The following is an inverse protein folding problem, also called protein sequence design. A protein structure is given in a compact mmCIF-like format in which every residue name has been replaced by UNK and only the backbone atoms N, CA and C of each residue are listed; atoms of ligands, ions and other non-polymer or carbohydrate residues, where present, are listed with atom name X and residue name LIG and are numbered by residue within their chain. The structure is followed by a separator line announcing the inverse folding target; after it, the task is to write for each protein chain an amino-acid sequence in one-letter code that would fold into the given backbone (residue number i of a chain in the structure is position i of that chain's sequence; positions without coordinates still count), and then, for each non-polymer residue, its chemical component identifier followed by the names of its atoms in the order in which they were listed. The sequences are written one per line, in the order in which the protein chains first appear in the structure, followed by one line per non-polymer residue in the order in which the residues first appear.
data_IF_251748573263
#
_entry.id   IF_251748573263
#
_cell.length_a   1.000
_cell.length_b   1.000
_cell.length_c   1.000
_cell.angle_alpha   90.00
_cell.angle_beta   90.00
_cell.angle_gamma   90.00
#
_symmetry.space_group_name_H-M   'P 1'
#
loop_
_entity.id
_entity.type
_entity.pdbx_description
1 polymer ?
#
# COMPACT_ATOMS: atom_id res chain seq x y z
N UNK A 1 3.96 3.09 -47.48
CA UNK A 1 3.90 2.20 -46.68
C UNK A 1 5.22 2.00 -45.63
N UNK A 2 5.02 2.70 -44.42
CA UNK A 2 6.47 3.20 -44.08
C UNK A 2 6.64 3.46 -42.68
N UNK A 3 4.50 4.11 -42.31
CA UNK A 3 4.68 4.38 -41.20
C UNK A 3 3.80 3.28 -39.90
N UNK A 4 3.36 2.45 -40.58
CA UNK A 4 2.17 1.24 -39.62
C UNK A 4 3.39 0.69 -39.44
N UNK A 5 4.55 0.23 -39.53
CA UNK A 5 5.18 -0.88 -38.76
C UNK A 5 5.87 -0.14 -37.81
N UNK A 6 6.00 1.24 -37.52
CA UNK A 6 6.37 1.93 -36.26
C UNK A 6 5.47 2.05 -34.89
N UNK A 7 4.16 2.21 -35.49
CA UNK A 7 3.26 2.32 -34.50
C UNK A 7 2.77 0.71 -33.98
N UNK A 8 3.10 -0.05 -34.74
CA UNK A 8 2.73 -1.74 -33.86
C UNK A 8 4.01 -1.85 -33.09
N UNK A 9 5.17 -1.67 -33.48
CA UNK A 9 6.37 -1.98 -32.81
C UNK A 9 6.02 -1.15 -31.16
N UNK A 10 5.64 -0.20 -31.51
CA UNK A 10 5.74 1.10 -30.19
C UNK A 10 4.33 0.44 -29.51
N UNK A 11 3.63 -0.24 -30.00
CA UNK A 11 2.43 -1.23 -29.04
C UNK A 11 2.88 -2.34 -28.44
N UNK A 12 4.09 -2.88 -29.50
CA UNK A 12 4.45 -4.38 -29.00
C UNK A 12 5.42 -4.11 -27.75
N UNK A 13 6.50 -3.20 -27.98
CA UNK A 13 7.05 -2.84 -26.53
C UNK A 13 6.49 -2.61 -25.13
N UNK A 14 5.18 -2.52 -24.79
CA UNK A 14 4.26 -1.97 -23.88
C UNK A 14 3.70 -3.37 -23.44
N UNK A 15 4.18 -4.35 -23.72
CA UNK A 15 3.63 -5.38 -23.40
C UNK A 15 4.66 -6.68 -23.33
N UNK A 16 5.82 -6.27 -22.66
CA UNK A 16 6.72 -7.45 -22.64
C UNK A 16 7.35 -7.62 -21.14
N UNK A 17 6.76 -6.99 -20.34
CA UNK A 17 7.63 -7.38 -18.82
C UNK A 17 6.76 -8.26 -17.90
N UNK A 18 5.81 -9.29 -18.85
CA UNK A 18 5.86 -10.52 -17.72
C UNK A 18 6.64 -11.46 -17.71
N UNK A 19 6.91 -11.63 -16.28
CA UNK A 19 7.74 -12.97 -16.27
C UNK A 19 9.07 -13.03 -16.18
N UNK A 20 9.67 -12.35 -14.82
CA UNK A 20 11.12 -12.35 -14.39
C UNK A 20 11.29 -12.21 -12.99
N UNK A 21 11.17 -13.39 -12.10
CA UNK A 21 12.65 -13.41 -10.88
C UNK A 21 11.47 -12.94 -9.52
N UNK A 22 11.75 -13.87 -8.86
CA UNK A 22 11.42 -13.51 -7.25
C UNK A 22 12.74 -12.66 -7.08
N UNK A 23 12.48 -11.73 -6.67
CA UNK A 23 13.70 -11.01 -5.88
C UNK A 23 13.38 -9.84 -4.56
N UNK A 24 13.60 -10.06 -4.05
CA UNK A 24 14.28 -8.94 -2.45
C UNK A 24 13.40 -7.92 -2.19
N UNK A 25 13.05 -7.54 -1.61
CA UNK A 25 11.89 -6.55 -0.94
C UNK A 25 12.69 -5.90 -0.57
N UNK A 26 13.26 -4.96 -0.77
CA UNK A 26 13.98 -3.49 -0.47
C UNK A 26 13.98 -2.70 -1.38
N UNK A 27 13.11 -1.25 -0.42
CA UNK A 27 13.55 0.00 -1.15
C UNK A 27 14.69 0.75 -1.88
N UNK A 28 15.55 0.96 -2.31
CA UNK A 28 17.08 1.13 -2.60
C UNK A 28 16.62 2.82 -3.24
N UNK A 29 16.78 3.68 -2.26
CA UNK A 29 17.23 5.11 -2.99
C UNK A 29 18.33 5.26 -3.87
N UNK A 30 17.99 5.11 -5.04
CA UNK A 30 19.06 5.51 -6.52
C UNK A 30 19.42 6.72 -5.95
N UNK A 31 21.48 6.85 -6.60
CA UNK A 31 22.00 7.75 -6.71
C UNK A 31 21.72 9.38 -7.25
N UNK A 32 20.42 8.78 -8.25
CA UNK A 32 20.11 9.69 -9.05
C UNK A 32 18.71 10.34 -8.44
N UNK A 33 18.39 10.56 -6.91
CA UNK A 33 16.95 10.92 -6.68
C UNK A 33 16.13 9.89 -6.63
N UNK A 34 15.93 8.90 -7.06
CA UNK A 34 14.68 8.24 -7.53
C UNK A 34 14.46 7.13 -6.08
N UNK A 35 13.54 6.95 -6.00
CA UNK A 35 12.92 6.03 -5.01
C UNK A 35 11.83 5.15 -5.07
N UNK A 36 12.61 3.68 -4.97
CA UNK A 36 11.90 2.51 -5.96
C UNK A 36 11.35 1.57 -4.69
N UNK A 37 10.16 1.11 -4.98
CA UNK A 37 8.97 0.42 -3.84
C UNK A 37 8.53 -0.42 -4.60
N UNK A 38 8.77 -1.65 -3.91
CA UNK A 38 7.80 -2.97 -4.19
C UNK A 38 6.35 -2.38 -3.95
N UNK A 39 5.31 -2.45 -4.74
CA UNK A 39 3.90 -2.40 -4.72
C UNK A 39 3.17 -3.46 -5.26
N UNK A 40 2.54 -4.10 -4.33
CA UNK A 40 1.43 -5.42 -4.63
C UNK A 40 0.10 -5.03 -4.69
N UNK A 41 -0.86 -5.21 -5.10
CA UNK A 41 -2.45 -5.23 -5.11
C UNK A 41 -2.73 -6.54 -4.88
N UNK A 42 -3.46 -6.84 -4.72
CA UNK A 42 -4.53 -7.41 -4.40
C UNK A 42 -5.39 -8.27 -3.90
N UNK A 43 -6.98 -8.66 -4.60
CA UNK A 43 -7.87 -8.95 -3.95
C UNK A 43 -7.63 -10.51 -3.40
N UNK A 44 -7.39 -11.00 -2.32
CA UNK A 44 -7.32 -11.80 -1.30
C UNK A 44 -8.37 -12.52 -1.19
N UNK A 45 -9.36 -12.08 -0.93
CA UNK A 45 -11.25 -12.55 -0.54
C UNK A 45 -12.46 -11.47 -0.96
N UNK A 46 -13.36 -12.08 -1.34
CA UNK A 46 -14.46 -11.83 -1.62
C UNK A 46 -15.73 -12.62 -1.03
N UNK A 47 -16.77 -11.72 -0.66
CA UNK A 47 -17.81 -12.78 0.00
C UNK A 47 -18.63 -13.92 -1.17
N UNK A 48 -18.64 -15.18 -0.35
CA UNK A 48 -19.32 -16.24 -1.07
C UNK A 48 -19.94 -15.83 -1.54
N UNK A 49 -21.42 -14.67 -1.52
CA UNK A 49 -22.20 -14.29 -2.31
C UNK A 49 -22.02 -12.92 -3.35
N UNK A 50 -20.76 -12.81 -3.15
CA UNK A 50 -20.34 -11.85 -4.30
C UNK A 50 -20.49 -11.83 -5.71
N UNK A 51 -21.57 -10.87 -6.43
CA UNK A 51 -22.11 -11.07 -7.92
C UNK A 51 -21.55 -9.72 -8.66
N UNK A 52 -20.63 -9.25 -8.04
CA UNK A 52 -19.84 -8.52 -9.15
C UNK A 52 -18.76 -9.08 -10.18
N UNK A 53 -17.96 -8.09 -10.42
CA UNK A 53 -16.76 -8.37 -11.88
C UNK A 53 -15.84 -8.84 -10.96
N UNK A 54 -15.13 -8.50 -9.69
CA UNK A 54 -13.93 -8.83 -9.53
C UNK A 54 -14.33 -9.79 -9.30
N UNK A 55 -12.50 -10.29 -9.35
CA UNK A 55 -11.90 -11.99 -8.58
C UNK A 55 -11.14 -12.00 -7.79
N UNK A 56 -10.90 -13.12 -6.91
CA UNK A 56 -9.54 -13.16 -5.84
C UNK A 56 -8.22 -13.17 -7.12
N UNK A 57 -7.24 -12.45 -6.77
CA UNK A 57 -6.28 -12.86 -7.81
C UNK A 57 -5.48 -11.13 -7.48
N UNK A 58 -3.81 -10.92 -8.01
CA UNK A 58 -3.35 -10.13 -8.29
C UNK A 58 -3.80 -8.90 -9.42
N UNK A 59 -4.00 -7.62 -8.62
CA UNK A 59 -3.89 -6.68 -9.76
C UNK A 59 -2.75 -6.33 -10.13
N UNK A 60 -1.84 -5.72 -9.49
CA UNK A 60 -0.46 -4.83 -9.95
C UNK A 60 0.43 -6.37 -8.54
N UNK A 61 1.67 -6.11 -9.66
CA UNK A 61 2.69 -6.64 -8.65
C UNK A 61 3.79 -6.15 -9.38
N UNK A 62 5.13 -5.26 -8.89
CA UNK A 62 5.91 -4.65 -9.76
C UNK A 62 6.90 -3.48 -8.90
N UNK A 63 7.36 -3.04 -9.17
CA UNK A 63 8.39 -1.51 -8.83
C UNK A 63 7.68 -0.88 -9.72
N UNK A 64 7.27 0.70 -8.22
CA UNK A 64 7.05 1.76 -8.61
C UNK A 64 8.41 2.58 -8.87
N UNK A 65 8.51 3.43 -9.21
CA UNK A 65 9.70 4.18 -9.19
C UNK A 65 9.62 5.76 -9.50
N UNK A 66 9.71 6.73 -7.97
CA UNK A 66 9.12 8.27 -8.35
C UNK A 66 10.50 8.51 -7.74
N UNK A 67 10.67 9.87 -8.14
CA UNK A 67 11.51 11.41 -7.64
C UNK A 67 11.40 11.64 -6.41
N UNK A 68 12.77 11.69 -5.70
CA UNK A 68 12.73 11.69 -4.30
C UNK A 68 12.37 13.28 -4.23
N UNK A 69 12.65 14.61 -5.09
CA UNK A 69 12.11 15.33 -5.27
C UNK A 69 10.80 16.04 -4.79
N UNK A 70 9.96 15.35 -5.53
CA UNK A 70 8.68 15.35 -5.18
C UNK A 70 8.17 14.70 -3.99
N UNK A 71 9.03 14.55 -3.00
CA UNK A 71 8.77 14.06 -1.56
C UNK A 71 7.59 13.23 -1.34
N UNK A 72 7.59 12.21 -2.41
CA UNK A 72 6.51 11.03 -2.55
C UNK A 72 6.27 10.30 -1.30
N UNK A 73 4.89 10.23 -1.58
CA UNK A 73 4.13 9.11 -0.11
C UNK A 73 3.51 8.24 -0.35
N UNK A 74 3.21 7.11 -0.05
CA UNK A 74 2.95 5.41 -0.04
C UNK A 74 1.57 5.90 -1.07
N UNK A 75 0.81 7.05 -0.74
CA UNK A 75 0.04 6.99 -2.12
C UNK A 75 0.16 7.39 -2.99
N UNK A 76 1.12 7.99 -3.38
CA UNK A 76 1.95 8.59 -4.90
C UNK A 76 2.33 6.88 -5.32
N UNK A 77 2.62 6.67 -4.74
CA UNK A 77 3.63 5.03 -5.22
C UNK A 77 2.52 3.98 -5.67
N UNK A 78 0.85 4.12 -5.13
CA UNK A 78 -0.01 3.22 -5.08
C UNK A 78 -0.81 3.90 -6.45
N UNK A 79 -1.17 5.34 -6.83
CA UNK A 79 -1.63 5.79 -7.59
C UNK A 79 -0.83 5.69 -8.61
N UNK A 80 0.84 5.15 -8.74
CA UNK A 80 1.77 5.37 -9.92
C UNK A 80 1.45 3.66 -10.58
N UNK A 81 0.70 2.83 -9.83
CA UNK A 81 0.53 1.46 -10.46
C UNK A 81 -0.28 1.64 -11.71
N UNK A 82 -1.14 2.24 -11.67
CA UNK A 82 -2.11 3.05 -12.76
C UNK A 82 -3.63 2.07 -13.01
N UNK A 83 -3.80 1.40 -11.70
CA UNK A 83 -5.13 0.96 -11.48
C UNK A 83 -6.03 2.47 -11.10
N UNK A 84 -7.48 2.11 -11.53
CA UNK A 84 -8.11 2.87 -11.12
C UNK A 84 -8.47 3.36 -9.69
N UNK A 85 -8.00 4.08 -8.50
CA UNK A 85 -8.38 4.24 -7.60
C UNK A 85 -9.40 5.27 -7.42
N UNK A 86 -10.02 5.38 -6.13
CA UNK A 86 -11.24 5.91 -5.92
C UNK A 86 -10.93 6.37 -4.21
N UNK A 87 -10.83 7.25 -4.34
CA UNK A 87 -10.58 8.19 -2.65
C UNK A 87 -11.50 8.81 -1.87
N UNK A 88 -11.24 9.09 -0.93
CA UNK A 88 -11.96 9.76 -0.07
C UNK A 88 -11.92 11.31 -0.31
N UNK A 89 -12.88 12.00 0.07
CA UNK A 89 -13.17 13.29 -0.39
C UNK A 89 -11.41 13.83 -0.06
N UNK A 90 -11.06 13.31 1.37
CA UNK A 90 -9.77 14.04 1.83
C UNK A 90 -8.20 13.52 0.93
N UNK A 91 -8.81 12.18 0.55
CA UNK A 91 -7.33 11.74 -0.43
C UNK A 91 -6.82 10.38 0.55
N UNK A 92 -7.40 10.29 1.68
CA UNK A 92 -6.07 9.61 2.75
C UNK A 92 -6.78 8.40 2.41
N UNK A 93 -7.72 8.35 2.10
CA UNK A 93 -8.40 6.55 2.20
C UNK A 93 -8.53 5.83 0.78
N UNK A 94 -8.55 4.69 0.73
CA UNK A 94 -9.50 4.18 -0.60
C UNK A 94 -10.27 3.35 -0.31
N UNK A 95 -10.87 3.76 -1.44
CA UNK A 95 -12.74 3.70 -1.49
C UNK A 95 -12.74 3.07 -2.46
N UNK A 96 -12.37 2.23 -3.13
CA UNK A 96 -12.05 1.63 -4.21
C UNK A 96 -11.00 1.40 -4.77
N UNK A 97 -11.20 0.25 -5.73
CA UNK A 97 -9.82 -0.22 -6.52
C UNK A 97 -10.76 -0.95 -7.78
N UNK A 98 -10.53 -0.27 -9.07
CA UNK A 98 -11.06 -0.82 -10.14
C UNK A 98 -12.29 -1.13 -10.10
N UNK A 99 -13.15 -0.05 -9.51
CA UNK A 99 -14.56 -0.07 -9.23
C UNK A 99 -15.57 -0.67 -7.89
N UNK A 100 -14.31 -2.17 -7.44
CA UNK A 100 -14.49 -2.67 -5.96
C UNK A 100 -14.29 -1.88 -4.67
N UNK A 101 -15.60 -1.27 -4.24
CA UNK A 101 -15.54 -0.60 -3.14
C UNK A 101 -15.42 -1.63 -2.24
N UNK A 102 -15.84 -0.93 -0.40
CA UNK A 102 -15.89 -1.94 0.73
C UNK A 102 -17.18 -2.67 0.63
N UNK A 103 -17.33 -3.55 1.12
CA UNK A 103 -18.82 -4.48 1.16
C UNK A 103 -18.81 -4.80 2.38
N UNK A 104 -19.49 -4.19 3.80
CA UNK A 104 -20.25 -4.40 5.01
C UNK A 104 -20.58 -5.55 5.08
N UNK A 105 -20.49 -6.71 5.95
CA UNK A 105 -21.04 -8.05 6.17
C UNK A 105 -22.03 -7.73 7.26
N UNK A 106 -21.54 -7.14 8.31
CA UNK A 106 -21.74 -6.26 10.14
C UNK A 106 -21.41 -4.98 10.37
N UNK A 107 -22.35 -4.35 10.45
CA UNK A 107 -22.24 -2.76 11.19
C UNK A 107 -22.92 -2.29 12.31
N UNK A 108 -22.33 -2.43 13.25
CA UNK A 108 -22.91 -2.22 14.65
C UNK A 108 -22.60 -1.27 14.92
N UNK A 109 -23.22 -0.65 16.89
CA UNK A 109 -22.48 0.71 17.48
C UNK A 109 -20.92 0.39 17.62
N UNK A 110 -20.54 -0.96 17.87
CA UNK A 110 -19.68 -1.26 18.48
C UNK A 110 -18.46 -2.08 17.85
N UNK A 111 -18.73 -2.61 16.24
CA UNK A 111 -18.01 -3.57 16.07
C UNK A 111 -18.18 -3.17 14.43
N UNK A 112 -17.12 -2.91 13.49
CA UNK A 112 -17.37 -3.36 11.81
C UNK A 112 -16.83 -5.17 11.35
N UNK A 113 -17.65 -5.35 10.43
CA UNK A 113 -17.19 -7.02 9.60
C UNK A 113 -17.52 -6.38 8.16
N UNK A 114 -16.54 -6.33 7.52
CA UNK A 114 -16.79 -6.42 6.05
C UNK A 114 -15.60 -6.60 5.25
N UNK A 115 -15.47 -6.59 4.18
CA UNK A 115 -14.30 -6.85 2.83
C UNK A 115 -13.67 -5.06 2.57
N UNK A 116 -12.58 -5.26 2.80
CA UNK A 116 -12.32 -3.39 2.74
C UNK A 116 -10.93 -3.35 2.18
N UNK A 117 -10.10 -2.76 1.19
CA UNK A 117 -8.80 -2.48 1.06
C UNK A 117 -7.59 -2.15 2.18
N UNK A 118 -6.88 -2.44 2.40
CA UNK A 118 -5.91 -2.33 3.87
C UNK A 118 -4.56 -2.13 2.78
N UNK A 119 -3.83 -1.52 3.73
CA UNK A 119 -2.33 -0.97 3.24
C UNK A 119 -1.57 -1.51 4.34
N UNK A 120 -0.83 -2.73 4.13
CA UNK A 120 0.34 -3.36 5.17
C UNK A 120 1.55 -2.35 4.37
N UNK A 121 2.41 -1.94 4.90
CA UNK A 121 3.78 -1.60 4.71
C UNK A 121 4.75 -2.56 5.39
N UNK A 122 6.37 -2.39 4.54
CA UNK A 122 7.15 -3.29 4.72
C UNK A 122 7.87 -2.46 5.98
N UNK A 123 8.64 -2.65 6.61
CA UNK A 123 9.50 -2.00 7.53
C UNK A 123 11.17 -1.82 7.33
N UNK A 124 11.84 -1.21 7.29
CA UNK A 124 13.14 -1.65 6.58
C UNK A 124 13.75 -2.06 7.88
N UNK A 125 15.12 -2.43 7.69
CA UNK A 125 15.76 -2.91 8.26
C UNK A 125 16.51 -2.27 9.49
N UNK A 126 15.60 -1.33 9.82
CA UNK A 126 15.60 -0.86 11.24
C UNK A 126 14.50 -0.58 12.01
N UNK A 127 14.13 -0.85 13.19
CA UNK A 127 12.90 -0.15 13.87
C UNK A 127 13.27 0.43 15.24
N UNK A 128 12.84 1.57 15.09
CA UNK A 128 13.68 2.16 16.53
C UNK A 128 12.44 2.70 17.33
N UNK A 129 12.17 2.23 18.69
CA UNK A 129 10.85 2.39 19.26
C UNK A 129 11.80 3.76 20.22
N UNK A 130 10.18 4.33 20.39
CA UNK A 130 10.12 6.46 20.85
C UNK A 130 9.36 5.97 21.83
N UNK A 131 9.48 6.27 23.20
CA UNK A 131 8.10 6.55 24.43
C UNK A 131 8.10 4.72 25.07
N UNK A 132 7.20 5.38 26.12
CA UNK A 132 5.99 4.01 26.46
C UNK A 132 5.52 3.65 25.57
N UNK A 133 5.42 2.17 24.91
CA UNK A 133 3.96 1.65 24.11
C UNK A 133 2.85 1.19 25.23
N UNK A 134 1.85 2.12 24.55
CA UNK A 134 0.67 1.62 25.49
C UNK A 134 0.40 0.34 25.84
N UNK A 135 -0.13 0.07 26.76
CA UNK A 135 -0.27 -1.90 27.18
C UNK A 135 -1.13 -2.41 26.08
N UNK A 136 -2.50 -1.70 25.73
CA UNK A 136 -3.56 -1.70 24.46
C UNK A 136 -3.15 -2.03 23.07
N UNK A 137 -1.75 -1.14 22.92
CA UNK A 137 -0.95 -0.76 21.70
C UNK A 137 -0.57 -2.13 20.97
N UNK A 138 -0.54 -2.40 19.95
CA UNK A 138 0.14 -3.48 18.74
C UNK A 138 1.59 -3.09 19.34
N UNK A 139 2.58 -4.19 19.16
CA UNK A 139 3.83 -3.81 19.32
C UNK A 139 4.70 -3.23 17.55
N UNK A 140 5.58 -2.31 18.27
CA UNK A 140 6.43 -1.92 16.93
C UNK A 140 6.56 -3.37 15.94
N UNK A 141 6.59 -3.21 14.54
CA UNK A 141 7.01 -4.31 14.09
C UNK A 141 8.45 -4.96 14.15
N UNK A 142 8.99 -5.77 13.66
CA UNK A 142 10.40 -6.41 13.88
C UNK A 142 10.69 -6.00 12.07
N UNK A 143 12.49 -5.86 12.05
CA UNK A 143 12.70 -5.21 11.11
C UNK A 143 12.46 -6.22 9.59
N UNK A 144 12.16 -5.25 8.61
CA UNK A 144 11.53 -6.32 7.38
C UNK A 144 10.14 -7.13 7.59
N UNK A 145 9.59 -6.40 8.74
CA UNK A 145 8.41 -7.56 8.55
C UNK A 145 7.37 -6.31 8.29
N UNK A 146 5.99 -7.20 7.78
CA UNK A 146 5.10 -6.59 6.86
C UNK A 146 4.21 -5.65 8.43
N UNK A 147 3.34 -4.65 8.30
CA UNK A 147 2.48 -4.00 9.28
C UNK A 147 1.51 -3.66 9.22
N UNK A 148 0.34 -3.23 9.53
CA UNK A 148 -0.51 -2.18 9.28
C UNK A 148 -0.29 -0.65 9.61
N UNK A 149 -0.56 -0.02 8.93
CA UNK A 149 0.31 1.39 9.30
C UNK A 149 -0.69 2.39 9.86
N UNK A 150 -0.67 2.78 11.21
CA UNK A 150 -0.95 3.70 11.98
C UNK A 150 -1.85 5.15 11.40
N UNK A 151 -0.62 5.57 10.35
CA UNK A 151 -1.28 6.55 9.26
C UNK A 151 -1.68 6.43 8.07
N UNK A 152 -2.48 7.32 7.90
CA UNK A 152 -3.30 7.48 5.98
C UNK A 152 -1.80 7.54 5.54
N UNK A 153 -2.25 6.67 4.29
CA UNK A 153 -0.95 6.23 3.49
C UNK A 153 -0.28 7.74 2.72
N UNK A 154 -1.76 8.69 2.67
CA UNK A 154 -1.14 10.19 2.37
C UNK A 154 0.08 10.45 3.13
N UNK A 155 -0.12 10.21 4.16
CA UNK A 155 0.76 11.46 5.51
C UNK A 155 2.12 9.88 5.42
N UNK A 156 2.63 9.26 5.28
CA UNK A 156 3.66 8.32 5.28
C UNK A 156 4.67 8.99 4.26
N UNK A 157 5.08 9.67 4.53
CA UNK A 157 6.63 9.72 3.26
C UNK A 157 7.42 8.46 2.78
N UNK A 158 7.60 8.20 1.77
CA UNK A 158 8.43 6.83 1.00
C UNK A 158 10.13 7.57 1.37
N UNK A 159 10.49 8.79 1.59
CA UNK A 159 11.61 9.44 1.49
C UNK A 159 12.49 9.19 3.08
N UNK A 160 13.72 8.52 2.84
CA UNK A 160 13.86 8.32 4.47
C UNK A 160 13.15 7.50 5.76
N UNK A 161 13.32 7.99 6.71
CA UNK A 161 12.54 7.47 8.15
C UNK A 161 11.22 8.05 8.44
N UNK A 162 10.36 7.30 8.51
CA UNK A 162 9.39 7.99 9.01
C UNK A 162 8.94 7.52 10.48
N UNK A 163 8.38 8.44 11.39
CA UNK A 163 7.43 7.55 12.77
C UNK A 163 6.05 7.48 12.67
N UNK A 164 6.08 6.29 13.02
CA UNK A 164 4.70 6.12 13.44
C UNK A 164 4.11 5.80 14.95
N UNK A 165 3.14 6.90 14.96
CA UNK A 165 2.65 6.79 16.72
C UNK A 165 1.81 5.27 16.99
N UNK A 166 2.00 5.12 17.94
CA UNK A 166 0.68 4.03 18.40
C UNK A 166 -0.35 4.23 18.54
N UNK A 167 -0.83 5.31 19.01
CA UNK A 167 -2.20 6.45 18.71
C UNK A 167 -2.18 7.29 18.07
N UNK A 168 -3.09 7.65 16.74
CA UNK A 168 -3.15 8.45 16.01
C UNK A 168 -3.49 10.11 16.87
N UNK A 169 -4.08 9.97 17.58
CA UNK A 169 -5.15 11.05 18.02
C UNK A 169 -4.07 11.39 19.51
N UNK A 170 -2.77 10.85 20.08
CA UNK A 170 -2.24 10.93 21.10
C UNK A 170 -0.86 10.54 20.32
N UNK A 171 -0.18 11.35 19.85
CA UNK A 171 1.28 10.72 19.33
C UNK A 171 2.88 11.25 20.56
N UNK A 172 1.83 11.48 21.72
CA UNK A 172 3.00 11.13 22.32
C UNK A 172 3.05 10.31 23.01
N UNK A 173 1.94 9.52 23.17
CA UNK A 173 1.76 7.96 23.83
C UNK A 173 3.39 6.66 23.25
N UNK A 174 4.10 7.63 22.19
CA UNK A 174 4.88 6.80 21.74
C UNK A 174 4.61 6.20 20.05
N UNK A 175 5.55 5.61 20.16
CA UNK A 175 5.89 4.86 18.50
C UNK A 175 6.88 4.36 17.94
N UNK A 176 7.18 4.08 16.96
CA UNK A 176 8.41 3.63 16.38
C UNK A 176 8.83 4.23 14.92
N UNK A 177 10.06 4.65 14.60
CA UNK A 177 10.55 5.30 13.69
C UNK A 177 11.04 3.84 12.63
N UNK A 178 10.76 3.59 11.34
CA UNK A 178 11.65 2.67 10.33
C UNK A 178 11.26 3.39 9.02
N UNK A 179 12.37 3.18 7.79
CA UNK A 179 12.01 3.49 6.47
C UNK A 179 10.57 2.66 6.11
N UNK A 180 10.23 2.76 5.39
CA UNK A 180 8.80 2.11 4.29
C UNK A 180 9.76 1.54 3.16
N UNK A 181 9.83 -0.02 2.71
CA UNK A 181 10.59 -0.60 1.89
C UNK A 181 9.40 -1.36 0.91
N UNK A 182 8.15 -1.36 1.23
CA UNK A 182 7.27 -2.40 0.42
C UNK A 182 5.70 -2.08 0.86
N UNK A 183 4.72 -1.83 0.20
CA UNK A 183 3.20 -1.51 0.17
C UNK A 183 2.93 -2.57 -0.60
N UNK A 184 1.68 -3.01 0.35
CA UNK A 184 0.60 -4.18 0.04
C UNK A 184 -0.89 -3.83 0.17
N UNK A 185 -1.30 -3.75 -0.89
CA UNK A 185 -2.63 -2.95 -0.71
C UNK A 185 -3.63 -4.58 -1.00
N UNK A 186 -4.40 -4.68 0.00
CA UNK A 186 -5.26 -6.01 -0.08
C UNK A 186 -6.90 -5.58 0.11
N UNK A 187 -7.28 -6.67 -0.68
CA UNK A 187 -8.62 -6.27 -0.14
C UNK A 187 -9.38 -7.82 0.26
N UNK A 188 -9.39 -7.66 1.80
CA UNK A 188 -9.62 -9.20 2.18
C UNK A 188 -10.90 -8.31 3.81
N UNK A 189 -11.44 -9.52 4.20
CA UNK A 189 -11.94 -9.56 5.34
C UNK A 189 -11.17 -8.61 6.45
N UNK A 190 -12.21 -7.82 7.08
CA UNK A 190 -11.14 -7.16 7.93
C UNK A 190 -12.75 -6.61 9.21
N UNK A 191 -12.04 -7.21 10.43
CA UNK A 191 -12.87 -7.06 11.46
C UNK A 191 -12.54 -6.21 12.21
N UNK A 192 -12.92 -4.86 13.20
CA UNK A 192 -12.74 -4.24 13.88
C UNK A 192 -13.30 -3.88 15.17
N UNK A 193 -13.29 -3.51 16.10
CA UNK A 193 -14.40 -3.47 17.36
C UNK A 193 -13.55 -2.67 18.18
N UNK A 194 -14.37 -1.51 18.43
CA UNK A 194 -13.99 -0.11 19.59
C UNK A 194 -15.00 0.16 20.44
#
# INVERSE_FOLDING_TARGET
MKTLKRMLAVMLAVVMMMGLGVTSMAATPSADGEITVPVKVEVVGLPSNYTGTATVGVLYDGNVTLSEDDNPTAMDFIDATGLTIGKSTNGDYITSINGLGSIDVEYTSNSYKGYSWMIDMKAGNSVTTQGTKPSWAAAAPEANAWFESPLAATNVAMSGSQYFPYDYSNQSAGGFTTSVEGIYVKYVLTETTW
#
